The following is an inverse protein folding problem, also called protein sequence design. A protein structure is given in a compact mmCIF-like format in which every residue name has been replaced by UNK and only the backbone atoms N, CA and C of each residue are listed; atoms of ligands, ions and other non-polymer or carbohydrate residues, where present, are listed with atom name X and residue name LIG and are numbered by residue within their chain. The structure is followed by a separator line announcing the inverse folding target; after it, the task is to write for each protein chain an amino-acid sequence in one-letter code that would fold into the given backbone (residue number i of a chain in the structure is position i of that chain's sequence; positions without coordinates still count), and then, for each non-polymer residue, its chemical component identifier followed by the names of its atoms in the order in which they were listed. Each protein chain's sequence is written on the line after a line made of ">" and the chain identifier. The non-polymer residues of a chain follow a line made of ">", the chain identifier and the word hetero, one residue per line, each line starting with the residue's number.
data_IF_002535208987
#
_entry.id   IF_002535208987
#
_cell.length_a   1.000
_cell.length_b   1.000
_cell.length_c   1.000
_cell.angle_alpha   90.00
_cell.angle_beta   90.00
_cell.angle_gamma   90.00
#
_symmetry.space_group_name_H-M   'P 1'
#
loop_
_entity.id
_entity.type
_entity.pdbx_description
1 polymer ?
#
# COMPACT_ATOMS: atom_id res chain seq x y z
N UNK A 1 -17.87 -7.55 -13.08
CA UNK A 1 -16.50 -6.92 -14.20
C UNK A 1 -16.02 -8.34 -14.44
N UNK A 2 -15.43 -8.26 -16.17
CA UNK A 2 -15.19 -9.48 -16.45
C UNK A 2 -13.78 -9.55 -16.85
N UNK A 3 -13.30 -10.68 -16.46
CA UNK A 3 -11.42 -10.34 -16.41
C UNK A 3 -11.48 -11.73 -17.46
N UNK A 4 -10.58 -11.49 -17.80
CA UNK A 4 -9.44 -12.80 -19.43
C UNK A 4 -9.03 -13.71 -18.68
N UNK A 5 -9.79 -14.66 -18.98
CA UNK A 5 -9.20 -16.05 -18.56
C UNK A 5 -7.87 -16.43 -18.67
N UNK A 6 -7.11 -17.31 -18.04
CA UNK A 6 -5.71 -17.72 -18.83
C UNK A 6 -5.66 -18.64 -19.74
N UNK A 7 -4.80 -19.34 -20.89
CA UNK A 7 -4.80 -20.28 -21.83
C UNK A 7 -5.42 -21.89 -20.67
N UNK A 8 -6.04 -22.69 -21.40
CA UNK A 8 -6.29 -23.98 -20.95
C UNK A 8 -4.89 -24.48 -20.78
N UNK A 9 -5.07 -25.08 -19.23
CA UNK A 9 -3.93 -25.60 -18.42
C UNK A 9 -2.78 -24.80 -17.86
N UNK A 10 -3.25 -23.57 -18.06
CA UNK A 10 -1.78 -22.46 -17.64
C UNK A 10 -2.63 -22.09 -15.89
N UNK A 11 -2.32 -21.93 -14.88
CA UNK A 11 -2.56 -21.77 -13.80
C UNK A 11 -3.28 -19.67 -13.51
N UNK A 12 -4.26 -19.75 -12.77
CA UNK A 12 -5.11 -18.23 -12.44
C UNK A 12 -5.58 -18.40 -10.96
N UNK A 13 -6.40 -17.30 -10.78
CA UNK A 13 -7.12 -16.93 -9.63
C UNK A 13 -8.37 -17.88 -10.10
N UNK A 14 -9.27 -18.46 -9.21
CA UNK A 14 -10.47 -19.17 -9.16
C UNK A 14 -11.33 -17.93 -9.35
N UNK A 15 -12.21 -18.19 -11.17
CA UNK A 15 -13.19 -17.20 -10.53
C UNK A 15 -14.71 -17.08 -9.87
N UNK A 16 -14.89 -18.06 -9.43
CA UNK A 16 -15.79 -17.97 -8.38
C UNK A 16 -15.44 -17.32 -7.06
N UNK A 17 -13.97 -17.40 -6.52
CA UNK A 17 -13.71 -16.54 -5.58
C UNK A 17 -13.23 -15.28 -5.99
N UNK A 18 -13.00 -14.91 -7.08
CA UNK A 18 -12.86 -13.38 -7.62
C UNK A 18 -14.40 -13.04 -7.24
N UNK A 19 -15.40 -13.38 -8.49
CA UNK A 19 -17.02 -13.02 -8.30
C UNK A 19 -17.59 -12.73 -7.43
N UNK A 20 -17.29 -14.23 -6.62
CA UNK A 20 -17.90 -13.95 -5.16
C UNK A 20 -16.92 -12.54 -4.41
N UNK A 21 -15.93 -12.20 -4.49
CA UNK A 21 -15.53 -10.55 -3.68
C UNK A 21 -16.12 -9.88 -4.24
N UNK A 22 -15.84 -9.47 -5.56
CA UNK A 22 -16.66 -8.15 -6.89
C UNK A 22 -18.20 -8.24 -6.64
N UNK A 23 -19.06 -9.29 -6.32
CA UNK A 23 -20.27 -9.56 -5.82
C UNK A 23 -20.25 -8.88 -4.61
N UNK A 24 -19.64 -8.97 -3.59
CA UNK A 24 -19.96 -8.16 -1.96
C UNK A 24 -19.40 -7.06 -2.07
N UNK A 25 -17.97 -6.18 -2.94
CA UNK A 25 -17.63 -4.89 -3.07
C UNK A 25 -19.06 -4.55 -3.68
N UNK A 26 -19.65 -4.62 -4.58
CA UNK A 26 -20.78 -4.13 -5.49
C UNK A 26 -22.26 -3.48 -4.42
N UNK A 27 -22.19 -4.59 -3.67
CA UNK A 27 -23.65 -4.90 -2.61
C UNK A 27 -23.02 -3.92 -1.62
N UNK A 28 -21.66 -3.12 -0.91
CA UNK A 28 -21.14 -2.50 -0.29
C UNK A 28 -21.68 -1.08 -0.60
N UNK A 29 -21.00 -1.20 -2.38
CA UNK A 29 -21.11 0.36 -3.03
C UNK A 29 -22.87 0.99 -3.22
N UNK A 30 -23.21 -0.10 -2.81
CA UNK A 30 -25.08 0.30 -3.55
C UNK A 30 -25.80 0.56 -1.74
N UNK A 31 -24.93 0.62 -1.02
CA UNK A 31 -25.42 0.68 0.49
C UNK A 31 -26.08 -0.29 0.84
N UNK A 32 -25.99 -1.74 0.47
CA UNK A 32 -26.43 -3.07 1.06
C UNK A 32 -26.14 -4.07 1.82
N UNK A 33 -24.27 -4.05 1.85
CA UNK A 33 -23.70 -4.81 2.67
C UNK A 33 -23.30 -4.82 3.93
N UNK A 34 -23.18 -6.12 4.36
CA UNK A 34 -22.88 -6.82 6.01
C UNK A 34 -21.79 -6.77 6.36
N UNK A 35 -21.25 -5.41 6.97
CA UNK A 35 -19.90 -4.96 6.81
C UNK A 35 -18.93 -4.48 6.19
N UNK A 36 -18.36 -3.37 6.63
CA UNK A 36 -17.12 -2.71 5.59
C UNK A 36 -16.38 -3.24 5.14
N UNK A 37 -16.34 -4.32 4.21
CA UNK A 37 -15.04 -3.71 2.87
C UNK A 37 -13.91 -2.67 3.29
N UNK A 38 -12.87 -2.79 3.60
CA UNK A 38 -12.22 -2.07 3.51
C UNK A 38 -10.72 -1.86 2.68
N UNK A 39 -10.13 -0.75 2.38
CA UNK A 39 -8.93 -0.92 1.35
C UNK A 39 -7.99 -2.07 1.75
N UNK A 40 -7.66 -2.38 3.21
CA UNK A 40 -6.81 -3.08 3.48
C UNK A 40 -7.03 -4.64 3.08
N UNK A 41 -8.64 -4.90 3.47
CA UNK A 41 -8.97 -5.92 2.84
C UNK A 41 -8.81 -6.80 1.89
N UNK A 42 -8.75 -5.61 0.78
CA UNK A 42 -8.66 -5.68 -0.68
C UNK A 42 -7.59 -6.34 -0.78
N UNK A 43 -6.33 -5.42 -0.13
CA UNK A 43 -4.95 -5.94 -0.72
C UNK A 43 -4.54 -7.27 0.13
N UNK A 44 -5.00 -7.89 1.15
CA UNK A 44 -4.94 -8.95 2.04
C UNK A 44 -5.62 -9.67 1.00
N UNK A 45 -6.45 -9.51 0.16
CA UNK A 45 -6.92 -11.02 -0.56
C UNK A 45 -6.34 -11.71 -0.91
N UNK A 46 -6.32 -13.05 -0.87
CA UNK A 46 -5.69 -14.04 -1.83
C UNK A 46 -6.71 -14.86 -2.74
N UNK A 47 -6.48 -15.52 -3.49
CA UNK A 47 -7.44 -16.58 -4.39
C UNK A 47 -6.50 -17.57 -4.40
N UNK A 48 -7.35 -19.02 -4.49
CA UNK A 48 -6.47 -20.20 -5.30
C UNK A 48 -6.50 -20.34 -6.64
N UNK A 49 -5.85 -20.93 -7.06
CA UNK A 49 -4.83 -21.34 -8.49
C UNK A 49 -5.76 -22.33 -8.89
N UNK A 50 -6.31 -22.09 -10.06
CA UNK A 50 -7.21 -23.23 -10.58
C UNK A 50 -6.66 -23.08 -12.40
N UNK A 51 -6.68 -24.68 -13.26
CA UNK A 51 -6.74 -24.62 -14.42
C UNK A 51 -7.39 -23.73 -15.16
N UNK A 52 -6.81 -23.02 -16.17
CA UNK A 52 -8.02 -21.54 -16.57
C UNK A 52 -8.54 -20.61 -16.04
N UNK A 53 -8.07 -20.59 -14.87
CA UNK A 53 -8.85 -19.39 -14.16
C UNK A 53 -8.33 -18.14 -14.52
N UNK A 54 -8.75 -16.76 -13.81
CA UNK A 54 -8.74 -15.06 -14.00
C UNK A 54 -7.06 -15.08 -14.39
N UNK A 55 -6.46 -14.09 -15.19
CA UNK A 55 -5.44 -13.74 -15.02
C UNK A 55 -5.00 -13.09 -13.76
N UNK A 56 -4.23 -13.59 -13.27
CA UNK A 56 -3.73 -13.04 -12.06
C UNK A 56 -3.25 -11.88 -12.14
N UNK A 57 -2.47 -11.15 -13.46
CA UNK A 57 -2.28 -9.62 -13.40
C UNK A 57 -3.25 -8.57 -13.46
N UNK A 58 -4.85 -9.33 -14.30
CA UNK A 58 -5.69 -8.34 -14.35
C UNK A 58 -6.54 -8.66 -12.93
N UNK A 59 -6.73 -9.24 -12.10
CA UNK A 59 -7.11 -9.46 -11.10
C UNK A 59 -7.05 -8.15 -9.90
N UNK A 60 -5.41 -8.78 -9.83
CA UNK A 60 -4.45 -7.94 -8.94
C UNK A 60 -4.71 -6.00 -9.33
N UNK A 61 -4.84 -5.81 -10.57
CA UNK A 61 -4.33 -4.56 -11.15
C UNK A 61 -5.63 -4.10 -10.78
N UNK A 62 -6.79 -4.93 -10.76
CA UNK A 62 -8.06 -4.39 -10.48
C UNK A 62 -8.62 -3.81 -9.18
N UNK A 63 -8.23 -5.08 -8.44
CA UNK A 63 -7.81 -4.62 -6.88
C UNK A 63 -7.35 -3.61 -6.27
N UNK A 64 -5.97 -3.46 -7.02
CA UNK A 64 -5.47 -2.13 -6.73
C UNK A 64 -5.57 -0.49 -6.93
N UNK A 65 -7.29 -0.86 -7.97
CA UNK A 65 -7.48 0.27 -8.08
C UNK A 65 -8.70 0.60 -7.01
N UNK A 66 -9.74 -0.76 -6.85
CA UNK A 66 -10.97 -0.47 -6.06
C UNK A 66 -9.82 -0.54 -5.11
N UNK A 67 -9.02 -0.76 -4.17
CA UNK A 67 -8.33 -0.28 -2.62
C UNK A 67 -8.05 1.06 -2.79
N UNK A 68 -7.67 1.38 -3.70
CA UNK A 68 -7.21 2.93 -3.93
C UNK A 68 -8.55 3.66 -3.78
N UNK A 69 -9.70 3.36 -4.22
CA UNK A 69 -10.88 4.10 -4.52
C UNK A 69 -11.25 4.04 -3.12
N UNK A 70 -11.54 3.06 -2.50
CA UNK A 70 -12.09 2.87 -1.00
C UNK A 70 -11.18 3.89 0.20
N UNK A 71 -10.05 3.86 -0.02
CA UNK A 71 -9.11 4.52 0.67
C UNK A 71 -9.62 6.07 0.60
N UNK A 72 -9.60 6.42 -0.60
CA UNK A 72 -10.05 7.63 -0.18
C UNK A 72 -11.55 7.99 0.66
N UNK A 73 -12.33 7.25 0.17
CA UNK A 73 -13.36 7.33 1.04
C UNK A 73 -12.94 7.46 2.71
N UNK A 74 -12.64 6.57 2.94
CA UNK A 74 -12.35 6.00 4.37
C UNK A 74 -11.41 7.33 4.68
N UNK A 75 -10.74 7.81 3.90
CA UNK A 75 -9.73 8.72 4.75
C UNK A 75 -10.78 10.44 4.67
N UNK A 76 -12.10 10.46 3.88
CA UNK A 76 -13.10 11.17 3.68
C UNK A 76 -13.97 11.33 4.74
N UNK A 77 -14.30 10.04 5.02
CA UNK A 77 -15.38 9.71 6.49
C UNK A 77 -14.61 9.92 7.67
N UNK A 78 -13.32 9.52 7.55
CA UNK A 78 -12.30 9.84 8.88
C UNK A 78 -12.51 11.08 9.41
N UNK A 79 -11.86 12.03 7.85
CA UNK A 79 -11.90 13.40 8.17
C UNK A 79 -13.25 14.58 8.41
N UNK A 80 -14.42 13.72 8.17
CA UNK A 80 -15.70 14.53 8.53
C UNK A 80 -15.84 13.63 10.27
N UNK A 81 -15.41 12.69 10.43
CA UNK A 81 -15.69 12.22 11.64
C UNK A 81 -14.79 12.69 12.88
N UNK A 82 -13.29 13.06 12.20
CA UNK A 82 -12.58 13.41 13.70
C UNK A 82 -12.03 15.10 13.30
N UNK A 83 -12.59 15.47 12.19
CA UNK A 83 -12.20 16.84 12.05
C UNK A 83 -10.85 16.85 11.53
N UNK A 84 -10.36 18.26 10.79
CA UNK A 84 -9.19 18.79 10.21
C UNK A 84 -8.15 18.66 10.84
N UNK A 85 -8.51 19.70 12.40
CA UNK A 85 -7.35 19.45 13.09
C UNK A 85 -6.63 18.02 13.93
N UNK A 86 -7.48 17.12 13.59
CA UNK A 86 -6.81 15.80 14.35
C UNK A 86 -5.70 14.86 13.31
N UNK A 87 -6.24 15.08 12.14
CA UNK A 87 -5.53 14.73 10.95
C UNK A 87 -4.41 15.45 10.72
N UNK A 88 -4.46 16.53 10.70
CA UNK A 88 -3.18 17.51 10.95
C UNK A 88 -2.11 17.13 12.23
N UNK A 89 -2.06 16.86 13.21
CA UNK A 89 -1.43 16.17 14.39
C UNK A 89 -1.07 15.19 13.73
N UNK A 90 -2.03 13.94 13.59
CA UNK A 90 -0.97 12.60 12.91
C UNK A 90 -0.35 13.03 11.47
N UNK A 91 -0.39 14.06 10.49
CA UNK A 91 0.73 14.57 10.16
C UNK A 91 1.86 15.11 10.28
N UNK A 92 1.51 15.95 11.37
CA UNK A 92 2.70 16.73 12.39
C UNK A 92 4.08 15.30 12.66
N UNK A 93 3.26 14.17 13.73
CA UNK A 93 4.06 12.98 13.80
C UNK A 93 4.42 12.30 12.65
N UNK A 94 3.74 12.08 11.57
CA UNK A 94 4.43 11.67 10.31
C UNK A 94 5.37 12.05 10.02
N UNK A 95 5.42 13.74 9.79
CA UNK A 95 6.90 14.38 9.25
C UNK A 95 8.03 14.28 10.47
N UNK A 96 7.50 14.55 11.57
CA UNK A 96 8.60 14.53 12.46
C UNK A 96 9.67 12.95 12.47
N UNK A 97 8.64 12.19 12.22
CA UNK A 97 9.52 10.79 11.64
C UNK A 97 10.33 10.86 10.46
N UNK A 98 9.93 11.09 9.78
CA UNK A 98 10.06 11.44 8.28
C UNK A 98 11.43 12.52 8.22
N UNK A 99 11.07 13.30 8.73
CA UNK A 99 12.20 14.29 8.73
C UNK A 99 13.70 13.31 10.03
N UNK A 100 13.43 12.86 10.75
CA UNK A 100 14.66 11.61 11.82
C UNK A 100 15.02 11.06 10.97
N UNK A 101 14.14 10.54 10.14
CA UNK A 101 14.94 8.99 9.09
C UNK A 101 15.53 9.40 7.92
N UNK A 102 15.31 10.68 7.58
CA UNK A 102 16.22 11.20 6.57
C UNK A 102 17.54 11.73 7.36
N UNK A 103 17.25 12.60 8.42
CA UNK A 103 18.50 13.03 8.84
C UNK A 103 19.18 11.98 9.23
N UNK A 104 19.06 11.12 10.29
CA UNK A 104 19.97 9.94 10.30
C UNK A 104 20.60 9.02 9.33
N UNK A 105 19.38 8.94 8.32
CA UNK A 105 20.19 7.84 7.63
C UNK A 105 19.87 6.68 7.19
N UNK A 106 20.03 5.99 6.05
CA UNK A 106 19.54 4.53 6.50
C UNK A 106 20.28 3.64 7.38
N UNK A 107 21.34 4.53 7.76
CA UNK A 107 22.49 2.91 8.42
C UNK A 107 21.92 3.58 10.03
N UNK A 108 21.68 5.01 10.18
CA UNK A 108 21.33 5.77 11.48
C UNK A 108 20.28 5.11 11.88
N UNK A 109 19.25 4.88 11.27
CA UNK A 109 17.75 4.93 11.27
C UNK A 109 17.11 3.17 11.46
N UNK A 110 17.83 2.75 11.06
CA UNK A 110 17.61 0.79 11.07
C UNK A 110 18.58 0.27 11.31
N UNK A 111 18.25 -0.70 12.04
CA UNK A 111 19.33 -1.61 12.52
C UNK A 111 19.53 -2.97 11.29
N UNK A 112 21.03 -3.33 12.09
CA UNK A 112 21.04 -4.67 10.65
C UNK A 112 20.30 -6.26 11.65
N UNK A 113 19.89 -6.72 10.17
CA UNK A 113 19.47 -8.31 10.10
C UNK A 113 20.19 -9.47 9.31
N UNK A 114 19.84 -10.25 9.64
CA UNK A 114 20.31 -11.24 9.18
C UNK A 114 19.04 -11.47 7.87
N UNK A 115 19.72 -11.48 6.39
CA UNK A 115 18.31 -11.37 5.42
C UNK A 115 17.45 -9.85 5.40
N UNK A 116 18.28 -9.18 5.92
CA UNK A 116 18.05 -7.34 5.69
C UNK A 116 17.80 -7.40 4.22
N UNK A 117 17.22 -6.04 3.97
CA UNK A 117 17.49 -5.77 3.04
C UNK A 117 18.94 -4.43 2.77
N UNK A 118 19.40 -4.57 1.02
CA UNK A 118 20.79 -4.12 0.62
C UNK A 118 20.79 -2.75 1.03
N UNK A 119 21.39 -1.91 1.88
CA UNK A 119 21.95 -0.68 2.57
C UNK A 119 21.63 0.19 1.23
N UNK A 120 22.31 -0.34 0.06
CA UNK A 120 22.43 0.37 -1.35
C UNK A 120 21.14 1.08 -1.74
N UNK A 121 20.19 0.02 -1.40
CA UNK A 121 18.83 0.22 -1.91
C UNK A 121 17.90 0.81 -1.13
N UNK A 122 18.00 0.78 0.00
CA UNK A 122 17.63 1.75 1.39
C UNK A 122 17.77 3.15 1.04
N UNK A 123 19.43 3.54 0.76
CA UNK A 123 19.80 4.93 1.15
C UNK A 123 19.10 5.43 -0.61
N UNK A 124 18.91 4.39 -1.87
CA UNK A 124 18.31 5.31 -2.75
C UNK A 124 16.73 5.67 -2.66
N UNK A 125 15.77 4.46 -2.14
CA UNK A 125 14.69 5.17 -1.31
C UNK A 125 14.59 5.94 -0.07
N UNK A 126 15.66 6.58 0.48
CA UNK A 126 15.41 7.76 1.17
C UNK A 126 15.50 8.54 0.37
N UNK A 127 16.33 8.49 -0.57
CA UNK A 127 16.89 10.04 -1.71
C UNK A 127 15.95 10.72 -2.36
N UNK A 128 15.50 9.30 -2.71
CA UNK A 128 14.07 9.39 -3.38
C UNK A 128 12.97 10.64 -2.60
N UNK A 129 12.17 9.51 -1.89
CA UNK A 129 11.60 10.09 -0.34
C UNK A 129 12.35 11.64 -0.11
N UNK A 130 13.10 12.40 -0.24
CA UNK A 130 13.87 13.55 0.40
C UNK A 130 13.75 14.39 -0.90
N UNK A 131 13.86 13.59 -2.27
CA UNK A 131 13.76 14.84 -3.14
C UNK A 131 12.40 15.23 -3.72
N UNK A 132 11.28 14.76 -3.12
CA UNK A 132 10.25 15.38 -2.88
C UNK A 132 9.63 16.44 -2.26
N UNK A 133 10.42 16.96 -0.92
CA UNK A 133 10.63 17.63 -0.18
C UNK A 133 9.30 17.99 0.52
N UNK A 134 8.41 17.03 1.01
CA UNK A 134 7.21 17.30 2.15
C UNK A 134 6.63 15.70 1.37
N UNK A 135 5.81 15.68 2.50
CA UNK A 135 4.74 14.23 2.87
C UNK A 135 3.56 14.64 1.57
N UNK A 136 3.39 15.78 1.01
CA UNK A 136 1.85 15.88 0.38
C UNK A 136 2.24 15.89 -0.89
N UNK A 137 3.85 16.02 -1.24
CA UNK A 137 4.25 15.64 -2.62
C UNK A 137 5.04 14.34 -2.45
N UNK A 138 5.12 13.30 -2.02
CA UNK A 138 5.67 12.25 -2.05
C UNK A 138 4.52 11.38 -2.99
N UNK A 139 5.10 11.14 -3.81
CA UNK A 139 4.26 9.75 -4.77
C UNK A 139 4.48 8.51 -4.35
N UNK A 140 3.46 8.13 -3.57
CA UNK A 140 3.24 6.19 -3.09
C UNK A 140 3.82 5.58 -3.98
N UNK A 141 3.23 5.37 -4.96
CA UNK A 141 3.75 4.32 -6.26
C UNK A 141 4.86 4.60 -6.72
N UNK A 142 5.73 5.82 -6.28
CA UNK A 142 7.35 5.37 -6.46
C UNK A 142 7.03 5.10 -5.45
N UNK A 143 6.85 5.78 -4.32
CA UNK A 143 7.73 4.66 -3.21
C UNK A 143 7.48 3.01 -2.95
N UNK A 144 6.54 2.64 -3.61
CA UNK A 144 6.34 0.98 -3.68
C UNK A 144 6.78 0.20 -4.78
N UNK A 145 7.10 1.16 -5.56
CA UNK A 145 7.59 0.35 -7.46
C UNK A 145 9.25 0.74 -6.69
N UNK A 146 10.02 0.43 -5.40
CA UNK A 146 11.43 0.27 -5.55
C UNK A 146 11.85 -0.94 -5.60
N UNK A 147 12.77 -1.23 -5.92
CA UNK A 147 13.35 -2.60 -5.59
C UNK A 147 14.33 -2.64 -4.51
N UNK A 148 14.02 -3.25 -3.46
CA UNK A 148 14.50 -3.91 -2.50
C UNK A 148 15.26 -5.40 -2.20
N UNK A 149 16.49 -4.99 -2.84
CA UNK A 149 17.17 -6.65 -2.84
C UNK A 149 17.39 -6.97 -1.52
N UNK A 150 17.42 -8.46 -0.80
CA UNK A 150 18.24 -8.67 -0.01
C UNK A 150 19.36 -9.08 0.10
N UNK A 151 20.10 -9.25 1.37
CA UNK A 151 21.77 -8.90 1.77
C UNK A 151 21.87 -9.97 2.62
N UNK A 152 22.75 -11.14 2.60
CA UNK A 152 23.20 -11.98 3.86
C UNK A 152 23.10 -11.02 5.45
N UNK A 153 23.58 -9.97 5.32
CA UNK A 153 23.90 -8.75 6.71
C UNK A 153 23.25 -7.48 5.65
N UNK A 154 22.30 -7.16 6.05
CA UNK A 154 21.10 -5.72 5.68
C UNK A 154 20.61 -4.92 6.72
N UNK A 155 19.68 -3.81 6.14
CA UNK A 155 18.93 -3.45 7.28
C UNK A 155 17.95 -4.17 7.07
N UNK A 156 17.12 -4.10 8.95
CA UNK A 156 16.00 -4.45 9.28
C UNK A 156 14.68 -4.19 7.96
N UNK A 157 13.92 -5.33 7.74
CA UNK A 157 13.42 -5.11 6.79
C UNK A 157 11.95 -4.50 7.84
N UNK A 158 11.20 -5.41 8.50
CA UNK A 158 10.35 -5.16 8.66
C UNK A 158 10.39 -3.47 9.34
N UNK A 159 11.56 -2.95 10.27
CA UNK A 159 11.26 -1.76 10.03
C UNK A 159 11.51 -0.62 9.13
N UNK A 160 11.93 -1.43 7.94
CA UNK A 160 12.19 -0.48 6.55
C UNK A 160 10.67 -0.78 5.99
N UNK A 161 10.08 -1.79 6.17
CA UNK A 161 8.91 -1.95 5.62
C UNK A 161 7.66 -1.18 6.07
N UNK A 162 7.54 -0.96 7.59
CA UNK A 162 6.85 -0.13 8.63
C UNK A 162 7.26 1.68 8.48
N UNK A 163 8.45 2.01 8.12
CA UNK A 163 8.55 3.48 7.51
C UNK A 163 8.02 3.50 6.34
N UNK A 164 7.99 3.17 5.17
CA UNK A 164 7.73 2.78 3.70
C UNK A 164 6.04 2.94 3.61
N UNK A 165 5.57 1.54 5.04
CA UNK A 165 4.15 1.94 4.98
C UNK A 165 3.89 3.46 5.62
N UNK A 166 4.20 3.83 6.54
CA UNK A 166 4.03 5.35 7.35
C UNK A 166 4.10 6.42 6.09
N UNK A 167 5.48 6.17 5.00
CA UNK A 167 5.26 7.25 4.25
C UNK A 167 4.01 7.46 3.24
N UNK A 168 4.30 6.70 2.79
CA UNK A 168 2.75 6.23 1.69
C UNK A 168 1.46 6.01 2.23
N UNK A 169 1.33 5.99 3.51
CA UNK A 169 -0.06 6.83 4.13
C UNK A 169 -0.34 7.68 4.80
N UNK A 170 1.12 8.49 5.28
CA UNK A 170 1.28 9.92 5.60
C UNK A 170 1.12 10.85 3.74
N UNK A 171 1.17 10.42 2.75
CA UNK A 171 1.16 10.63 1.41
C UNK A 171 -0.38 11.25 1.05
N UNK A 172 -1.02 10.10 0.98
CA UNK A 172 -2.48 9.69 0.81
C UNK A 172 -3.22 10.60 1.53
N UNK A 173 -3.08 10.62 3.09
CA UNK A 173 -3.53 11.68 3.81
C UNK A 173 -3.58 12.85 3.73
N UNK A 174 -2.04 13.50 3.41
CA UNK A 174 -1.67 14.52 3.38
C UNK A 174 -2.40 15.61 1.99
N UNK A 175 -2.51 14.34 0.87
CA UNK A 175 -3.14 15.16 -0.30
C UNK A 175 -4.65 15.33 -0.24
N UNK A 176 -5.38 15.08 0.94
CA UNK A 176 -6.79 14.72 0.89
C UNK A 176 -7.14 15.66 1.95
N UNK A 177 -6.10 16.45 2.64
CA UNK A 177 -6.22 17.70 3.74
C UNK A 177 -5.76 18.85 3.47
N UNK A 178 -5.00 18.66 1.85
CA UNK A 178 -4.46 20.12 1.10
C UNK A 178 -5.62 20.86 0.47
#
# INVERSE_FOLDING_TARGET
>A
MDFPNTLTGVQGYDPQAVDALMARVKRQYEGQGLGPISAGMLVETRFDLVAGGYQVQAVDAALARLADTFELREQSERLARLGKGVILGELEIMDTELQRVLGLGAVGAFDYAKRGYKKRDVKKVLQIISEFGGLDRVDAFVVRSQALRRSRSGLDRDQVDEFLALVTAASTRARITA
#
